data_IF_893736469399
#
_entry.id   IF_893736469399
#
_cell.length_a   1.000
_cell.length_b   1.000
_cell.length_c   1.000
_cell.angle_alpha   90.00
_cell.angle_beta   90.00
_cell.angle_gamma   90.00
#
_symmetry.space_group_name_H-M   'P 1'
#
loop_
_entity.id
_entity.type
_entity.pdbx_description
1 polymer ?
#
# COMPACT_ATOMS: atom_id res chain seq x y z
N UNK A 1 45.25 -5.76 -28.07
CA UNK A 1 44.66 -5.05 -26.88
C UNK A 1 43.10 -4.71 -27.11
N UNK A 2 42.18 -4.95 -27.25
CA UNK A 2 41.05 -4.61 -27.89
C UNK A 2 40.40 -3.57 -26.79
N UNK A 3 39.53 -2.44 -26.82
CA UNK A 3 39.03 -1.57 -25.77
C UNK A 3 37.81 -1.66 -25.14
N UNK A 4 37.73 -2.02 -24.62
CA UNK A 4 36.53 -2.82 -23.16
C UNK A 4 35.43 -1.80 -23.36
N UNK A 5 34.27 -2.30 -24.54
CA UNK A 5 33.02 -1.92 -24.62
C UNK A 5 32.30 -1.98 -23.01
N UNK A 6 32.20 -0.90 -22.22
CA UNK A 6 31.21 -1.04 -21.26
C UNK A 6 30.02 -0.56 -21.30
N UNK A 7 29.09 -2.48 -21.48
CA UNK A 7 27.58 -2.30 -21.68
C UNK A 7 26.88 -1.46 -20.10
N UNK A 8 26.79 -1.12 -20.18
CA UNK A 8 25.48 0.00 -19.31
C UNK A 8 24.62 -0.94 -19.09
N UNK A 9 24.80 -2.10 -18.27
CA UNK A 9 23.84 -3.27 -18.33
C UNK A 9 21.91 -2.47 -17.70
N UNK A 10 21.53 -1.86 -17.98
CA UNK A 10 20.06 -1.81 -17.67
C UNK A 10 19.34 -2.82 -18.14
N UNK A 11 19.43 -3.49 -17.12
CA UNK A 11 18.56 -5.07 -17.63
C UNK A 11 17.32 -4.65 -17.01
N UNK A 12 16.35 -4.19 -17.44
CA UNK A 12 14.96 -4.42 -16.92
C UNK A 12 14.72 -5.99 -17.87
N UNK A 13 14.32 -6.50 -16.59
CA UNK A 13 14.30 -8.37 -17.07
C UNK A 13 13.06 -7.92 -17.85
N UNK A 14 12.68 -8.66 -19.03
CA UNK A 14 11.57 -8.16 -19.97
C UNK A 14 9.74 -8.89 -20.14
N UNK A 15 10.12 -9.89 -18.43
CA UNK A 15 9.47 -10.55 -18.18
C UNK A 15 8.62 -10.12 -16.84
N UNK A 16 8.81 -9.14 -16.17
CA UNK A 16 8.35 -8.84 -14.49
C UNK A 16 7.46 -8.16 -14.54
N UNK A 17 6.15 -8.35 -14.42
CA UNK A 17 4.57 -8.01 -13.81
C UNK A 17 4.77 -7.67 -12.69
N UNK A 18 4.08 -5.81 -12.41
CA UNK A 18 4.02 -5.21 -11.29
C UNK A 18 2.81 -5.09 -11.21
N UNK A 19 2.27 -5.62 -9.93
CA UNK A 19 0.67 -5.20 -9.47
C UNK A 19 0.86 -4.56 -8.00
N UNK A 20 -0.49 -3.85 -8.20
CA UNK A 20 -0.63 -2.63 -6.90
C UNK A 20 -1.57 -3.64 -6.15
N UNK A 21 -1.49 -4.19 -5.19
CA UNK A 21 -2.94 -4.46 -4.13
C UNK A 21 -3.54 -3.23 -3.24
N UNK A 22 -4.77 -3.16 -3.39
CA UNK A 22 -4.53 -1.58 -2.07
C UNK A 22 -6.48 -2.53 -1.67
N UNK A 23 -5.92 -2.57 -0.46
CA UNK A 23 -7.35 -3.01 0.86
C UNK A 23 -8.33 -2.30 1.00
N UNK A 24 -9.34 -2.62 0.51
CA UNK A 24 -10.66 -2.29 0.50
C UNK A 24 -11.62 -2.75 1.54
N UNK A 25 -12.13 -2.01 2.38
CA UNK A 25 -13.05 -1.97 3.71
C UNK A 25 -14.10 -2.21 2.48
N UNK A 26 -15.08 -3.63 2.94
CA UNK A 26 -16.00 -3.97 2.64
C UNK A 26 -17.24 -3.47 3.28
N UNK A 27 -17.01 -3.08 4.34
CA UNK A 27 -18.59 -2.71 5.44
C UNK A 27 -19.33 -1.17 4.42
N UNK A 28 -18.88 -0.34 4.09
CA UNK A 28 -19.81 0.52 3.20
C UNK A 28 -19.97 0.24 2.18
N UNK A 29 -19.59 -0.75 1.64
CA UNK A 29 -20.05 -0.87 0.14
C UNK A 29 -20.93 -2.06 -0.73
N UNK A 30 -22.01 -2.28 0.80
CA UNK A 30 -22.81 -3.97 0.85
C UNK A 30 -24.07 -2.77 0.99
N UNK A 31 -25.28 -3.34 0.71
CA UNK A 31 -26.60 -2.99 0.96
C UNK A 31 -27.36 -4.03 0.88
N UNK A 32 -27.87 -3.19 2.68
CA UNK A 32 -27.20 -2.07 3.48
C UNK A 32 -26.12 -2.46 3.73
N UNK A 33 -25.57 -1.45 4.23
CA UNK A 33 -24.07 -1.10 4.79
C UNK A 33 -23.77 -1.67 5.79
N UNK A 34 -22.71 -2.35 6.05
CA UNK A 34 -22.39 -2.50 7.48
C UNK A 34 -22.05 -1.67 8.56
N UNK A 35 -22.48 -1.65 9.32
CA UNK A 35 -21.85 -0.84 10.82
C UNK A 35 -19.85 -0.87 10.75
N UNK A 36 -19.60 0.79 10.68
CA UNK A 36 -18.38 0.47 11.06
C UNK A 36 -17.81 -0.17 12.58
N UNK A 37 -19.01 -0.58 13.37
CA UNK A 37 -18.79 -1.05 14.41
C UNK A 37 -18.65 -2.75 14.58
N UNK A 38 -18.96 -3.21 13.03
CA UNK A 38 -19.39 -4.42 12.82
C UNK A 38 -17.75 -5.27 12.96
N UNK A 39 -17.79 -6.60 14.12
CA UNK A 39 -16.15 -7.21 14.36
C UNK A 39 -15.70 -7.75 13.40
N UNK A 40 -14.73 -7.90 13.03
CA UNK A 40 -14.06 -9.25 12.41
C UNK A 40 -13.17 -8.52 10.87
N UNK A 41 -12.84 -9.89 10.06
CA UNK A 41 -12.34 -9.14 8.90
C UNK A 41 -13.00 -9.01 7.53
N UNK A 42 -13.81 -8.01 7.22
CA UNK A 42 -14.65 -7.58 6.05
C UNK A 42 -13.52 -6.74 5.48
N UNK A 43 -13.12 -7.13 4.46
CA UNK A 43 -12.11 -6.50 3.74
C UNK A 43 -11.87 -7.75 1.91
N UNK A 44 -11.09 -6.95 0.96
CA UNK A 44 -10.81 -7.60 -0.06
C UNK A 44 -9.67 -6.68 -0.76
N UNK A 45 -9.11 -7.35 -1.88
CA UNK A 45 -8.21 -6.00 -2.23
C UNK A 45 -8.65 -5.71 -3.41
N UNK A 46 -8.21 -4.65 -3.80
CA UNK A 46 -8.14 -4.34 -5.50
C UNK A 46 -7.12 -4.53 -6.02
N UNK A 47 -6.98 -5.00 -6.92
CA UNK A 47 -5.58 -5.36 -7.72
C UNK A 47 -5.53 -4.45 -8.86
N UNK A 48 -3.99 -3.50 -9.10
CA UNK A 48 -4.56 -2.98 -10.46
C UNK A 48 -2.88 -2.92 -11.21
N UNK A 49 -2.90 -3.41 -12.00
CA UNK A 49 -1.78 -3.82 -12.94
C UNK A 49 -1.25 -2.61 -14.46
N UNK A 50 -0.66 -1.80 -13.45
CA UNK A 50 0.18 -0.72 -14.09
C UNK A 50 1.31 -1.49 -15.41
N UNK A 51 1.38 -0.73 -16.23
CA UNK A 51 2.28 -1.01 -17.40
C UNK A 51 3.61 -0.10 -16.72
N UNK A 52 4.41 -0.83 -17.03
CA UNK A 52 5.69 -0.54 -16.56
C UNK A 52 6.57 0.20 -17.27
N UNK A 53 6.97 1.46 -17.70
CA UNK A 53 7.69 2.50 -18.81
C UNK A 53 7.58 3.61 -18.44
N UNK A 54 8.58 4.38 -19.33
CA UNK A 54 9.24 5.93 -18.63
C UNK A 54 8.39 6.78 -18.67
N UNK A 55 7.81 7.14 -19.72
CA UNK A 55 6.56 8.51 -19.91
C UNK A 55 5.49 8.76 -19.29
N UNK A 56 4.97 8.20 -17.95
CA UNK A 56 3.77 7.85 -17.59
C UNK A 56 4.13 8.20 -15.89
N UNK A 57 4.64 9.99 -15.64
CA UNK A 57 4.34 10.63 -14.12
C UNK A 57 3.25 10.17 -13.11
N UNK A 58 3.05 8.84 -12.85
CA UNK A 58 2.40 8.49 -12.04
C UNK A 58 1.01 8.11 -12.05
N UNK A 59 0.78 9.20 -13.07
CA UNK A 59 -0.92 8.84 -13.32
C UNK A 59 -1.69 8.14 -13.83
N UNK A 60 -1.02 7.55 -14.57
CA UNK A 60 -1.73 5.91 -15.17
C UNK A 60 -1.92 5.14 -13.88
N UNK A 61 -0.65 5.46 -13.22
CA UNK A 61 -0.58 3.79 -11.69
C UNK A 61 -1.81 4.40 -10.95
N UNK A 62 -1.84 5.23 -10.60
CA UNK A 62 -3.19 6.46 -10.30
C UNK A 62 -4.28 6.11 -10.46
N UNK A 63 -4.68 6.16 -11.69
CA UNK A 63 -5.92 6.36 -12.38
C UNK A 63 -6.09 4.07 -12.48
N UNK A 64 -5.62 3.69 -12.99
CA UNK A 64 -5.62 2.10 -12.87
C UNK A 64 -6.11 1.89 -11.33
N UNK A 65 -5.04 2.40 -9.76
CA UNK A 65 -5.56 2.14 -8.65
C UNK A 65 -6.86 2.60 -8.17
N UNK A 66 -7.22 3.67 -8.85
CA UNK A 66 -8.70 4.47 -8.93
C UNK A 66 -9.53 3.25 -9.69
N UNK A 67 -9.39 2.90 -10.30
CA UNK A 67 -10.19 2.17 -11.60
C UNK A 67 -10.55 0.90 -10.68
N UNK A 68 -9.22 -0.14 -9.84
CA UNK A 68 -9.14 -0.93 -9.33
C UNK A 68 -9.90 -0.92 -8.08
N UNK A 69 -9.76 -0.28 -7.29
CA UNK A 69 -10.75 0.47 -5.92
C UNK A 69 -12.19 0.59 -6.62
N UNK A 70 -12.27 1.19 -7.34
CA UNK A 70 -13.79 1.42 -7.67
C UNK A 70 -14.78 0.17 -8.31
N UNK A 71 -14.20 -1.17 -9.42
CA UNK A 71 -14.33 -1.89 -9.12
C UNK A 71 -14.40 -2.54 -8.30
N UNK A 72 -14.35 -2.52 -7.09
CA UNK A 72 -14.84 -3.51 -5.89
C UNK A 72 -15.92 -2.85 -5.22
N UNK A 73 -16.61 -2.48 -6.26
CA UNK A 73 -18.08 -2.02 -5.56
C UNK A 73 -19.20 -3.02 -4.98
N UNK A 74 -20.32 -2.60 -4.54
CA UNK A 74 -21.00 -3.60 -3.93
C UNK A 74 -21.27 -4.60 -4.04
N UNK A 75 -21.74 -5.05 -5.56
CA UNK A 75 -22.31 -6.21 -6.54
C UNK A 75 -20.94 -7.22 -6.54
N UNK A 76 -19.40 -6.74 -7.04
CA UNK A 76 -18.70 -7.22 -6.35
C UNK A 76 -18.20 -8.16 -5.13
N UNK A 77 -18.54 -7.20 -4.09
CA UNK A 77 -18.17 -7.58 -2.86
C UNK A 77 -19.33 -8.58 -2.46
N UNK A 78 -20.84 -8.38 -2.49
CA UNK A 78 -21.88 -8.81 -2.66
C UNK A 78 -21.46 -10.16 -3.20
N UNK A 79 -21.05 -10.68 -4.73
CA UNK A 79 -20.91 -11.70 -4.79
C UNK A 79 -19.63 -12.32 -4.58
N UNK A 80 -18.48 -11.80 -3.97
CA UNK A 80 -17.61 -12.37 -2.88
C UNK A 80 -17.76 -12.96 -1.77
N UNK A 81 -18.65 -12.49 -1.09
CA UNK A 81 -19.14 -12.71 0.43
C UNK A 81 -20.04 -13.79 -0.14
N UNK A 82 -20.42 -14.67 -1.18
CA UNK A 82 -21.55 -15.45 -1.66
C UNK A 82 -20.81 -16.62 -1.46
N UNK A 83 -20.98 -17.78 -0.27
CA UNK A 83 -20.47 -19.63 -0.65
C UNK A 83 -19.25 -19.01 -0.34
N UNK A 84 -18.60 -20.02 -1.20
CA UNK A 84 -17.06 -20.02 -1.16
C UNK A 84 -15.85 -19.18 -2.22
N UNK A 85 -16.85 -18.34 -2.38
CA UNK A 85 -16.03 -17.14 -3.57
C UNK A 85 -14.70 -16.50 -3.09
N UNK A 86 -15.25 -15.80 -1.81
CA UNK A 86 -14.55 -15.58 -0.93
C UNK A 86 -12.99 -16.12 -0.67
N UNK A 87 -13.22 -18.10 -0.25
CA UNK A 87 -12.19 -18.10 -0.09
C UNK A 87 -10.96 -18.66 -1.00
N UNK A 88 -12.21 -18.89 -2.64
CA UNK A 88 -11.74 -19.19 -3.78
C UNK A 88 -10.80 -18.13 -4.15
N UNK A 89 -11.22 -16.81 -3.76
CA UNK A 89 -10.47 -15.66 -4.40
C UNK A 89 -9.18 -15.41 -3.50
N UNK A 90 -9.76 -15.67 -2.22
CA UNK A 90 -7.84 -15.59 -1.51
C UNK A 90 -7.41 -17.13 -1.79
N UNK A 91 -7.93 -18.32 -2.22
CA UNK A 91 -6.83 -18.88 -2.41
C UNK A 91 -6.14 -19.01 -3.88
N UNK A 92 -6.73 -18.49 -4.92
CA UNK A 92 -6.11 -17.89 -6.28
C UNK A 92 -5.02 -17.01 -5.94
N UNK A 93 -5.09 -16.14 -5.21
CA UNK A 93 -4.25 -15.10 -4.59
C UNK A 93 -3.17 -15.54 -3.98
N UNK A 94 -3.48 -16.46 -3.02
CA UNK A 94 -2.09 -16.66 -1.90
C UNK A 94 -1.29 -18.39 -3.08
N UNK A 95 -1.69 -18.80 -4.35
CA UNK A 95 -1.18 -19.17 -5.53
C UNK A 95 -0.32 -18.65 -6.11
N UNK A 96 -0.94 -17.24 -6.44
CA UNK A 96 -0.42 -16.19 -7.50
C UNK A 96 1.01 -15.66 -6.44
N UNK A 97 0.71 -15.48 -4.94
CA UNK A 97 1.65 -14.87 -4.23
C UNK A 97 3.34 -15.51 -4.10
N UNK A 98 3.04 -16.57 -5.15
CA UNK A 98 4.71 -17.75 -5.43
C UNK A 98 5.27 -17.63 -6.59
N UNK A 99 4.89 -16.83 -7.82
CA UNK A 99 5.31 -16.78 -8.97
C UNK A 99 6.72 -15.98 -8.87
N UNK A 100 7.67 -16.08 -9.24
CA UNK A 100 9.25 -16.11 -9.64
C UNK A 100 9.02 -14.43 -10.04
N UNK A 101 8.05 -14.73 -11.07
CA UNK A 101 7.94 -13.34 -12.25
C UNK A 101 6.72 -12.26 -12.02
N UNK A 102 6.28 -12.21 -10.78
CA UNK A 102 5.56 -10.84 -10.25
C UNK A 102 6.20 -10.42 -9.30
N UNK A 103 6.12 -8.93 -9.51
CA UNK A 103 6.60 -8.29 -8.33
C UNK A 103 4.78 -7.43 -7.72
N UNK A 104 5.35 -7.59 -6.52
CA UNK A 104 3.80 -7.11 -5.69
C UNK A 104 3.96 -5.98 -4.93
N UNK A 105 3.17 -4.81 -4.69
CA UNK A 105 3.50 -3.75 -3.87
C UNK A 105 1.95 -3.96 -3.36
N UNK A 106 1.76 -4.23 -1.67
CA UNK A 106 0.66 -4.04 -0.80
C UNK A 106 0.33 -2.72 -0.07
N UNK A 107 -0.69 -2.30 -0.36
CA UNK A 107 -1.30 -1.20 0.09
C UNK A 107 -2.55 -1.11 1.05
N UNK A 108 -2.50 -0.92 2.31
CA UNK A 108 -3.43 -0.71 3.34
C UNK A 108 -3.42 0.58 3.84
N UNK A 109 -4.50 1.04 4.35
CA UNK A 109 -4.64 2.65 5.01
C UNK A 109 -5.56 2.46 6.37
N UNK A 110 -4.82 2.75 7.24
CA UNK A 110 -5.85 2.83 8.73
C UNK A 110 -6.28 4.32 8.82
N UNK A 111 -6.01 5.29 7.89
CA UNK A 111 -6.65 6.84 7.79
C UNK A 111 -7.92 6.41 7.87
N UNK A 112 -8.70 8.06 9.02
CA UNK A 112 -9.77 7.33 9.95
C UNK A 112 -10.07 6.78 10.64
N UNK A 113 -9.49 5.60 10.40
CA UNK A 113 -9.06 4.77 11.91
C UNK A 113 -9.11 5.20 13.28
N UNK A 114 -10.24 5.30 14.03
CA UNK A 114 -10.20 6.56 15.54
C UNK A 114 -8.89 6.14 16.58
N UNK A 115 -7.62 5.83 15.96
CA UNK A 115 -6.74 5.59 16.60
C UNK A 115 -6.25 6.81 17.52
N UNK A 116 -5.93 7.90 16.97
CA UNK A 116 -5.70 9.54 17.60
C UNK A 116 -6.65 9.85 18.88
N UNK A 117 -8.08 9.33 18.93
CA UNK A 117 -9.35 9.32 19.27
C UNK A 117 -9.13 8.70 20.50
N UNK A 118 -8.48 7.31 20.78
CA UNK A 118 -8.47 6.61 22.11
C UNK A 118 -8.35 7.43 22.81
N UNK A 119 -9.26 7.51 23.97
CA UNK A 119 -8.66 7.80 25.35
C UNK A 119 -9.80 6.68 26.69
N UNK A 120 -8.54 6.64 27.27
CA UNK A 120 -8.71 5.34 28.62
C UNK A 120 -9.07 6.09 29.80
N UNK A 121 -8.63 7.04 29.60
CA UNK A 121 -8.95 7.65 30.80
C UNK A 121 -7.41 8.71 31.36
N UNK A 122 -6.50 8.52 30.50
CA UNK A 122 -5.39 8.76 30.81
C UNK A 122 -5.02 10.00 29.62
N UNK A 123 -5.71 10.25 28.92
CA UNK A 123 -5.21 10.98 27.41
C UNK A 123 -5.13 10.51 26.40
N UNK A 124 -5.32 10.86 25.22
CA UNK A 124 -5.14 10.48 23.89
C UNK A 124 -3.61 10.09 23.62
N UNK A 125 -3.31 8.68 22.53
CA UNK A 125 -1.83 9.03 22.43
C UNK A 125 -1.23 10.05 21.83
N UNK A 126 -0.32 10.00 21.96
CA UNK A 126 0.94 11.10 21.54
C UNK A 126 1.03 11.04 19.84
N UNK A 127 1.78 9.63 19.81
CA UNK A 127 1.93 8.60 18.44
C UNK A 127 1.27 7.36 19.08
N UNK A 128 0.60 7.29 17.27
CA UNK A 128 0.67 5.85 16.73
C UNK A 128 1.29 5.39 15.85
N UNK A 129 1.69 3.79 15.96
CA UNK A 129 2.28 3.09 15.36
C UNK A 129 1.68 1.38 14.59
N UNK A 130 1.27 1.89 13.49
CA UNK A 130 1.11 0.28 12.48
C UNK A 130 1.84 -0.43 12.49
N UNK A 131 2.12 -1.38 13.65
CA UNK A 131 2.69 -2.75 12.95
C UNK A 131 4.26 -2.89 13.38
N UNK A 132 5.08 -2.73 14.16
CA UNK A 132 6.56 -3.32 14.58
C UNK A 132 6.65 -4.44 13.89
N UNK A 133 5.79 -5.61 13.56
CA UNK A 133 6.08 -6.91 13.31
C UNK A 133 5.87 -7.75 11.97
N UNK A 134 5.08 -6.89 10.98
CA UNK A 134 4.60 -6.91 9.65
C UNK A 134 5.63 -7.00 8.68
N UNK A 135 6.54 -8.09 8.60
CA UNK A 135 8.01 -7.62 7.68
C UNK A 135 7.47 -8.27 6.17
N UNK A 136 6.47 -8.11 5.61
CA UNK A 136 5.93 -8.56 4.79
C UNK A 136 6.63 -7.45 3.50
N UNK A 137 7.49 -8.04 2.54
CA UNK A 137 8.32 -6.90 1.72
C UNK A 137 7.26 -6.66 0.57
N UNK A 138 7.71 -5.11 0.45
CA UNK A 138 6.64 -4.37 -0.29
C UNK A 138 5.55 -3.63 0.53
N UNK A 139 5.30 -3.82 1.67
CA UNK A 139 4.33 -3.40 2.21
C UNK A 139 4.22 -1.50 2.45
N UNK A 140 2.88 -1.48 2.12
CA UNK A 140 2.96 0.56 2.34
C UNK A 140 1.79 0.62 3.66
N UNK A 141 1.65 1.58 4.57
CA UNK A 141 1.01 1.67 5.72
C UNK A 141 0.33 3.16 5.37
N UNK A 142 -0.64 3.81 5.42
CA UNK A 142 -1.18 4.80 5.38
C UNK A 142 -1.71 4.79 6.58
N UNK A 143 -1.26 6.12 7.67
CA UNK A 143 -2.07 6.43 9.00
C UNK A 143 -2.46 8.08 8.59
N UNK A 144 -3.36 8.39 9.03
CA UNK A 144 -3.22 10.01 9.71
C UNK A 144 -2.27 10.33 10.50
N UNK A 145 -1.86 11.58 10.32
CA UNK A 145 -0.71 12.56 11.52
C UNK A 145 -2.03 12.75 12.85
N UNK A 146 -0.81 12.34 14.09
CA UNK A 146 -1.54 13.18 14.89
C UNK A 146 -2.05 14.28 15.32
N UNK A 147 -1.88 15.16 14.16
CA UNK A 147 -2.30 16.45 14.35
C UNK A 147 -3.59 16.58 13.54
N UNK A 148 -3.66 15.15 12.59
CA UNK A 148 -4.92 15.24 11.35
C UNK A 148 -4.75 16.27 9.87
N UNK A 149 -3.65 16.51 9.95
CA UNK A 149 -3.39 17.70 9.16
C UNK A 149 -2.57 17.21 7.91
N UNK A 150 -2.21 15.51 8.23
CA UNK A 150 -1.81 15.06 7.01
C UNK A 150 -1.84 13.60 7.34
N UNK A 151 -1.16 12.69 6.31
CA UNK A 151 -1.15 11.21 6.29
C UNK A 151 0.65 11.31 6.40
N UNK A 152 0.76 9.92 7.43
CA UNK A 152 1.74 9.03 7.17
C UNK A 152 2.11 7.49 6.79
N UNK A 153 3.33 7.73 5.57
CA UNK A 153 3.02 6.67 5.05
C UNK A 153 4.32 5.86 5.11
N UNK A 154 4.00 4.73 6.05
CA UNK A 154 5.03 3.52 6.04
C UNK A 154 5.10 2.49 5.17
N UNK A 155 6.56 2.49 4.49
CA UNK A 155 7.08 1.71 3.55
C UNK A 155 8.36 0.91 4.32
N UNK A 156 7.62 -0.63 3.96
CA UNK A 156 8.37 -1.84 4.07
C UNK A 156 9.32 -2.10 2.69
N UNK A 157 10.80 -1.92 2.35
CA UNK A 157 11.28 -2.31 1.25
C UNK A 157 12.07 -3.07 1.70
N UNK A 158 13.14 -4.17 0.82
CA UNK A 158 14.19 -4.73 1.39
C UNK A 158 15.17 -3.31 1.25
N UNK A 159 16.39 -3.62 2.31
CA UNK A 159 17.71 -2.80 2.31
C UNK A 159 17.83 -2.16 1.13
N UNK A 160 18.30 -2.99 -0.11
CA UNK A 160 18.55 -2.55 -1.24
C UNK A 160 17.79 -1.43 -2.29
N UNK A 161 16.25 -2.04 -2.06
CA UNK A 161 15.50 -1.12 -2.67
C UNK A 161 15.16 0.23 -1.96
N UNK A 162 15.51 0.05 -0.78
CA UNK A 162 15.08 1.13 0.21
C UNK A 162 16.44 2.26 0.31
N UNK A 163 17.60 1.95 -0.61
CA UNK A 163 18.54 2.76 -0.45
C UNK A 163 18.32 3.60 -1.91
N UNK A 164 17.79 2.80 -2.48
CA UNK A 164 17.67 3.59 -4.23
C UNK A 164 16.57 4.18 -3.68
N UNK A 165 15.16 4.12 -2.83
CA UNK A 165 14.20 4.66 -3.10
C UNK A 165 14.54 6.20 -2.01
N UNK A 166 15.85 5.80 -1.10
CA UNK A 166 16.26 7.06 -0.41
C UNK A 166 16.97 8.25 -1.51
N UNK A 167 17.41 7.71 -2.35
CA UNK A 167 18.40 7.84 -3.11
C UNK A 167 17.52 8.85 -4.25
N UNK A 168 16.36 8.59 -4.41
CA UNK A 168 15.62 9.17 -6.10
C UNK A 168 15.23 10.56 -5.32
N UNK A 169 15.84 11.29 -6.47
CA UNK A 169 15.64 12.58 -6.46
C UNK A 169 13.99 13.28 -6.70
N UNK A 170 13.11 12.51 -7.00
CA UNK A 170 11.81 13.44 -7.45
C UNK A 170 11.21 13.21 -5.91
N UNK A 171 11.48 12.10 -5.21
CA UNK A 171 11.15 11.77 -3.83
C UNK A 171 11.67 13.11 -2.92
N UNK A 172 12.99 13.24 -3.22
CA UNK A 172 13.93 13.85 -2.13
C UNK A 172 13.35 15.05 -1.72
N UNK A 173 12.87 15.94 -3.51
CA UNK A 173 12.42 17.26 -3.83
C UNK A 173 10.85 17.41 -3.27
N UNK A 174 10.27 16.22 -3.35
CA UNK A 174 9.05 15.99 -3.18
C UNK A 174 8.99 16.36 -1.15
N UNK A 175 9.67 15.96 -0.61
CA UNK A 175 9.88 15.78 0.82
C UNK A 175 10.71 16.53 1.41
N UNK A 176 11.41 17.52 0.65
CA UNK A 176 12.19 18.63 0.97
C UNK A 176 11.06 20.09 0.55
N UNK A 177 9.70 20.00 0.07
CA UNK A 177 9.11 20.94 0.63
C UNK A 177 7.80 19.92 1.32
N UNK A 178 7.76 18.99 1.64
CA UNK A 178 6.71 18.11 2.52
C UNK A 178 7.28 19.08 4.18
N UNK A 179 5.95 19.50 4.68
CA UNK A 179 6.53 19.82 6.00
C UNK A 179 7.03 18.63 7.20
N UNK A 180 8.02 18.35 7.21
CA UNK A 180 8.23 16.98 7.97
C UNK A 180 8.26 17.58 9.71
N UNK A 181 7.14 16.76 9.85
CA UNK A 181 7.00 16.22 11.72
C UNK A 181 7.49 15.07 11.98
N UNK A 182 9.01 15.67 11.92
CA UNK A 182 10.06 14.60 12.51
C UNK A 182 9.55 14.54 14.04
N UNK A 183 9.47 13.52 14.30
CA UNK A 183 9.92 13.46 16.09
C UNK A 183 11.62 13.15 15.99
N UNK A 184 12.07 14.32 16.76
CA UNK A 184 13.27 15.08 17.09
C UNK A 184 13.51 13.75 18.08
N UNK A 185 14.87 13.15 18.35
CA UNK A 185 15.13 11.72 18.68
C UNK A 185 15.32 12.52 19.95
N UNK A 186 15.59 13.64 20.92
CA UNK A 186 15.77 14.22 21.53
C UNK A 186 14.01 14.25 23.22
N UNK A 187 13.19 13.57 22.83
CA UNK A 187 12.03 13.44 23.14
C UNK A 187 11.92 11.99 23.32
N UNK A 188 13.22 11.00 23.50
CA UNK A 188 12.77 9.74 24.20
C UNK A 188 14.25 9.80 25.21
#
# INVERSE_FOLDING_TARGET
MDPIHIRHGNESKPNKIYTVHHTVNFRPRLDPPLSEYHFGNMFGMAIAMPSVGVDNCGSELMQKVKEAIRAMNGECVAQLLQGDEYFNFLKERMAQANTSERVRFTFTSLCKFPLYKADFGWGKPVWVVALAGLLYKNLVIFMDTATGDGIEARINLRKEDMEKFKADLELQEFLSNAKTFGIHPSRL
#
